data_IF_146097205765
#
_entry.id   IF_146097205765
#
_cell.length_a   1.000
_cell.length_b   1.000
_cell.length_c   1.000
_cell.angle_alpha   90.00
_cell.angle_beta   90.00
_cell.angle_gamma   90.00
#
_symmetry.space_group_name_H-M   'P 1'
#
loop_
_entity.id
_entity.type
_entity.pdbx_description
1 polymer ?
#
# COMPACT_ATOMS: atom_id res chain seq x y z
N UNK A 1 22.47 31.88 21.11
CA UNK A 1 23.47 32.63 19.61
C UNK A 1 23.34 30.87 18.83
N UNK A 2 22.17 30.90 18.33
CA UNK A 2 22.08 29.62 17.54
C UNK A 2 23.61 29.27 16.34
N UNK A 3 24.35 28.41 16.47
CA UNK A 3 25.73 28.21 15.51
C UNK A 3 25.07 28.25 14.08
N UNK A 4 24.99 29.42 13.66
CA UNK A 4 24.81 30.13 12.23
C UNK A 4 25.62 29.54 10.85
N UNK A 5 26.64 29.13 11.52
CA UNK A 5 27.44 28.00 10.84
C UNK A 5 27.15 26.84 10.49
N UNK A 6 26.51 26.22 11.32
CA UNK A 6 25.83 24.95 10.76
C UNK A 6 24.37 24.99 10.03
N UNK A 7 23.88 25.89 10.38
CA UNK A 7 22.47 26.03 9.64
C UNK A 7 22.57 26.56 8.56
N UNK A 8 23.54 27.51 7.93
CA UNK A 8 24.11 27.52 6.53
C UNK A 8 24.74 26.28 5.78
N UNK A 9 25.50 25.58 6.59
CA UNK A 9 25.89 24.09 6.14
C UNK A 9 24.73 23.09 5.47
N UNK A 10 23.82 23.44 6.54
CA UNK A 10 22.67 22.50 5.97
C UNK A 10 21.66 22.90 4.62
N UNK A 11 21.92 24.63 4.68
CA UNK A 11 20.83 25.09 3.56
C UNK A 11 21.67 24.75 2.33
N UNK A 12 23.00 24.83 2.03
CA UNK A 12 23.77 24.52 1.32
C UNK A 12 23.91 22.89 0.78
N UNK A 13 23.95 22.35 1.69
CA UNK A 13 22.93 20.37 1.24
C UNK A 13 21.75 20.28 0.92
N UNK A 14 21.33 21.51 1.23
CA UNK A 14 19.47 20.84 0.93
C UNK A 14 19.74 21.47 -1.13
N UNK A 15 20.22 22.41 -1.09
CA UNK A 15 20.31 23.18 -2.01
C UNK A 15 20.77 22.64 -3.33
N UNK A 16 21.90 21.40 -2.90
CA UNK A 16 22.49 20.57 -3.69
C UNK A 16 22.10 19.10 -3.81
N UNK A 17 21.05 18.97 -3.07
CA UNK A 17 20.15 17.99 -3.22
C UNK A 17 18.80 17.99 -4.12
N UNK A 18 18.50 19.64 -4.34
CA UNK A 18 17.57 20.09 -5.15
C UNK A 18 17.88 19.96 -6.21
N UNK A 19 19.20 19.94 -6.43
CA UNK A 19 19.93 19.88 -8.32
C UNK A 19 20.09 18.69 -8.51
N UNK A 20 20.10 17.67 -7.42
CA UNK A 20 20.78 15.86 -7.95
C UNK A 20 18.79 15.38 -8.07
N UNK A 21 17.72 16.06 -7.25
CA UNK A 21 16.76 15.58 -7.60
C UNK A 21 16.21 16.24 -8.92
N UNK A 22 16.19 17.43 -9.33
CA UNK A 22 16.56 17.85 -10.63
C UNK A 22 17.07 17.15 -11.63
N UNK A 23 18.15 16.71 -11.92
CA UNK A 23 18.82 16.08 -12.49
C UNK A 23 18.36 14.74 -12.91
N UNK A 24 17.89 14.25 -11.84
CA UNK A 24 17.10 13.14 -11.63
C UNK A 24 15.87 12.58 -12.69
N UNK A 25 14.90 13.81 -11.99
CA UNK A 25 14.14 13.80 -12.75
C UNK A 25 14.32 13.86 -14.09
N UNK A 26 14.75 14.91 -14.80
CA UNK A 26 15.16 15.18 -16.21
C UNK A 26 15.59 13.57 -17.04
N UNK A 27 16.50 13.10 -15.95
CA UNK A 27 16.89 12.18 -16.67
C UNK A 27 15.69 10.45 -16.63
N UNK A 28 15.12 10.76 -15.93
CA UNK A 28 13.49 9.31 -15.62
C UNK A 28 12.57 10.18 -16.55
N UNK A 29 12.54 11.40 -17.36
CA UNK A 29 11.21 12.13 -17.57
C UNK A 29 11.97 11.79 -19.36
N UNK A 30 13.42 11.75 -19.84
CA UNK A 30 13.61 11.54 -21.07
C UNK A 30 13.05 9.96 -21.26
N UNK A 31 13.20 9.06 -20.22
CA UNK A 31 13.07 7.70 -20.33
C UNK A 31 11.58 7.05 -20.23
N UNK A 32 10.31 8.14 -19.79
CA UNK A 32 9.13 8.55 -19.08
C UNK A 32 8.33 7.26 -19.92
N UNK A 33 8.50 6.94 -21.81
CA UNK A 33 7.56 6.30 -22.23
C UNK A 33 8.21 4.69 -22.45
N UNK A 34 9.27 5.19 -22.28
CA UNK A 34 10.17 3.41 -22.38
C UNK A 34 9.78 3.22 -20.86
N UNK A 35 9.91 3.54 -19.94
CA UNK A 35 9.60 3.26 -18.38
C UNK A 35 8.09 2.85 -18.49
N UNK A 36 7.18 3.31 -19.16
CA UNK A 36 5.76 3.53 -18.34
C UNK A 36 5.09 2.36 -19.46
N UNK A 37 5.75 1.85 -20.48
CA UNK A 37 5.17 0.79 -21.90
C UNK A 37 5.71 -0.73 -20.96
N UNK A 38 6.92 -0.39 -19.89
CA UNK A 38 7.39 -1.82 -19.35
C UNK A 38 6.78 -1.83 -18.20
N UNK A 39 6.25 -0.70 -17.37
CA UNK A 39 5.46 -1.61 -16.44
C UNK A 39 4.03 -1.08 -16.24
N UNK A 40 3.76 -1.32 -17.78
CA UNK A 40 2.17 -1.66 -17.72
C UNK A 40 1.98 -2.86 -17.45
N UNK A 41 0.99 -3.31 -16.07
CA UNK A 41 0.68 -4.13 -15.92
C UNK A 41 -0.72 -4.54 -16.14
N UNK A 42 -1.21 -5.52 -17.18
CA UNK A 42 -2.70 -6.10 -16.91
C UNK A 42 -3.22 -6.36 -15.90
N UNK A 43 -4.58 -6.07 -15.72
CA UNK A 43 -4.93 -6.65 -14.45
C UNK A 43 -4.62 -7.65 -14.08
N UNK A 44 -4.72 -8.94 -14.68
CA UNK A 44 -4.34 -10.12 -13.89
C UNK A 44 -2.72 -10.32 -13.77
N UNK A 45 -2.02 -9.45 -13.63
CA UNK A 45 -1.02 -9.27 -12.98
C UNK A 45 -0.62 -8.76 -12.15
N UNK A 46 -1.53 -8.12 -11.54
CA UNK A 46 -1.37 -7.22 -10.07
C UNK A 46 -1.44 -8.22 -8.88
N UNK A 47 -1.59 -9.19 -9.08
CA UNK A 47 -1.29 -10.23 -8.02
C UNK A 47 0.62 -10.69 -7.89
N UNK A 48 1.20 -9.76 -8.79
CA UNK A 48 2.48 -10.25 -8.98
C UNK A 48 2.89 -9.06 -7.84
N UNK A 49 2.51 -7.81 -7.50
CA UNK A 49 2.69 -6.99 -6.46
C UNK A 49 2.33 -6.93 -4.90
N UNK A 50 1.72 -8.45 -4.78
CA UNK A 50 1.61 -8.68 -3.78
C UNK A 50 2.44 -9.36 -3.02
N UNK A 51 3.36 -9.63 -2.15
CA UNK A 51 4.40 -10.28 -2.27
C UNK A 51 5.08 -10.60 -0.12
N UNK A 52 3.74 -11.70 -0.28
CA UNK A 52 3.71 -11.53 1.36
C UNK A 52 4.80 -12.64 1.85
N UNK A 53 5.64 -13.60 1.41
CA UNK A 53 6.70 -14.08 1.65
C UNK A 53 8.04 -14.19 1.84
N UNK A 54 8.38 -12.53 0.83
CA UNK A 54 9.40 -11.48 0.90
C UNK A 54 9.94 -11.42 2.20
N UNK A 55 11.19 -12.13 2.24
CA UNK A 55 12.30 -11.87 3.64
C UNK A 55 12.14 -10.50 4.05
N UNK A 56 11.83 -9.49 3.38
CA UNK A 56 11.41 -7.70 3.85
C UNK A 56 10.26 -7.85 4.88
N UNK A 57 9.25 -8.26 4.14
CA UNK A 57 7.98 -8.52 4.38
C UNK A 57 8.06 -9.37 5.63
N UNK A 58 8.41 -10.30 5.47
CA UNK A 58 8.16 -11.52 6.63
C UNK A 58 8.88 -10.93 7.78
N UNK A 59 10.15 -10.18 8.13
CA UNK A 59 10.86 -10.00 8.99
C UNK A 59 10.33 -8.55 9.54
N UNK A 60 8.87 -7.73 8.58
CA UNK A 60 8.17 -7.09 9.37
C UNK A 60 7.07 -7.36 9.88
N UNK A 61 6.60 -8.41 9.54
CA UNK A 61 5.05 -9.13 9.86
C UNK A 61 5.79 -10.08 11.88
N UNK A 62 7.08 -10.24 11.16
CA UNK A 62 7.61 -11.02 12.69
C UNK A 62 7.94 -10.08 13.62
N UNK A 63 8.04 -8.86 13.10
CA UNK A 63 8.83 -7.45 14.13
C UNK A 63 7.15 -6.86 14.94
N UNK A 64 6.00 -6.68 13.98
CA UNK A 64 4.67 -6.67 14.70
C UNK A 64 4.31 -8.24 15.37
N UNK A 65 4.34 -9.52 15.35
CA UNK A 65 3.72 -10.75 16.21
C UNK A 65 4.66 -10.26 17.57
N UNK A 66 6.17 -9.55 17.66
CA UNK A 66 7.00 -9.86 18.69
C UNK A 66 6.60 -8.70 19.55
N UNK A 67 5.43 -7.95 19.39
CA UNK A 67 5.02 -6.45 20.47
C UNK A 67 3.74 -7.41 21.09
N UNK A 68 3.44 -9.04 20.94
CA UNK A 68 2.38 -9.46 21.73
C UNK A 68 3.66 -10.45 22.42
N UNK A 69 2.98 -10.95 23.42
CA UNK A 69 4.04 -11.92 24.88
C UNK A 69 3.77 -13.11 24.08
N UNK A 70 3.12 -13.71 23.44
CA UNK A 70 2.81 -15.08 22.37
C UNK A 70 1.68 -14.32 21.22
N UNK A 71 2.06 -14.53 20.14
CA UNK A 71 1.14 -14.10 19.10
C UNK A 71 0.32 -15.56 18.93
N UNK A 72 -0.94 -15.36 19.23
CA UNK A 72 -2.31 -16.08 18.92
C UNK A 72 -3.20 -14.97 17.65
N UNK A 73 -3.27 -16.11 16.23
CA UNK A 73 -3.85 -15.29 15.63
C UNK A 73 -5.55 -15.20 16.01
N UNK A 74 -6.22 -15.59 16.68
CA UNK A 74 -7.57 -15.77 16.95
C UNK A 74 -7.89 -14.81 17.67
N UNK A 75 -6.76 -14.05 18.96
CA UNK A 75 -6.95 -13.10 19.88
C UNK A 75 -6.24 -11.48 19.09
N UNK A 76 -5.55 -11.70 18.84
CA UNK A 76 -4.15 -10.76 18.38
C UNK A 76 -4.57 -10.36 16.69
N UNK A 77 -4.85 -10.97 15.90
CA UNK A 77 -5.03 -10.22 14.62
C UNK A 77 -5.55 -9.31 14.10
N UNK A 78 -6.51 -9.15 14.65
CA UNK A 78 -7.46 -7.53 14.37
C UNK A 78 -6.70 -6.61 15.00
N UNK A 79 -5.30 -6.37 16.45
CA UNK A 79 -4.83 -5.56 16.97
C UNK A 79 -3.21 -5.48 15.84
N UNK A 80 -2.96 -6.69 15.60
CA UNK A 80 -1.51 -6.84 14.65
C UNK A 80 -2.16 -6.26 13.07
N UNK A 81 -3.15 -6.04 12.60
CA UNK A 81 -4.02 -5.52 11.59
C UNK A 81 -3.70 -3.72 11.79
N UNK A 82 -4.28 -3.62 13.07
CA UNK A 82 -4.05 -2.18 13.11
C UNK A 82 -2.64 -1.46 13.78
N UNK A 83 -1.57 -2.12 14.63
CA UNK A 83 -0.19 -2.02 13.62
C UNK A 83 0.70 -2.07 12.30
N UNK A 84 -0.14 -3.02 11.92
CA UNK A 84 0.48 -3.11 10.40
C UNK A 84 -0.21 -1.78 9.74
N UNK A 85 -1.09 -1.34 9.56
CA UNK A 85 -2.08 -0.03 9.47
C UNK A 85 -0.95 1.28 9.66
N UNK A 86 -1.05 1.13 11.80
CA UNK A 86 -0.08 2.33 11.62
C UNK A 86 1.26 2.96 11.06
N UNK A 87 1.65 1.21 11.16
CA UNK A 87 2.67 0.97 10.80
C UNK A 87 3.48 1.64 9.06
N UNK A 88 2.21 0.95 7.85
CA UNK A 88 2.53 1.72 6.52
C UNK A 88 1.72 2.98 6.81
N UNK A 89 1.63 3.83 7.66
CA UNK A 89 0.54 4.71 7.64
C UNK A 89 1.72 5.97 7.87
N UNK A 90 2.50 5.63 8.87
CA UNK A 90 3.63 6.68 10.04
C UNK A 90 4.78 6.40 9.10
N UNK A 91 5.32 5.69 8.88
CA UNK A 91 6.58 5.30 8.56
C UNK A 91 6.84 5.50 7.05
N UNK A 92 5.61 5.24 6.25
CA UNK A 92 6.04 5.33 4.25
C UNK A 92 5.59 6.74 4.25
N UNK A 93 6.47 7.61 3.51
CA UNK A 93 6.14 8.85 3.36
C UNK A 93 5.02 8.74 1.90
N UNK A 94 4.25 9.36 1.64
CA UNK A 94 2.83 9.13 0.84
C UNK A 94 3.52 10.02 -0.53
N UNK A 95 3.85 9.63 -1.68
CA UNK A 95 4.40 10.37 -2.90
C UNK A 95 3.99 10.44 -3.87
N UNK A 96 3.65 11.23 -4.77
CA UNK A 96 3.25 11.13 -6.62
C UNK A 96 4.15 11.12 -6.73
N UNK A 97 3.98 9.98 -7.64
CA UNK A 97 5.40 9.70 -8.50
C UNK A 97 5.29 10.16 -9.72
N UNK A 98 6.14 10.89 -10.78
CA UNK A 98 6.31 11.72 -11.85
C UNK A 98 5.44 11.18 -13.47
N UNK A 99 5.61 9.34 -13.17
CA UNK A 99 5.66 8.63 -13.79
C UNK A 99 4.82 7.41 -13.59
N UNK A 100 4.03 7.09 -13.95
CA UNK A 100 3.64 5.35 -13.88
C UNK A 100 4.18 4.09 -13.34
N UNK A 101 5.09 3.95 -12.13
CA UNK A 101 6.10 3.18 -11.58
C UNK A 101 5.45 2.48 -10.61
N UNK A 102 5.15 0.93 -10.69
CA UNK A 102 5.06 -0.12 -9.58
C UNK A 102 6.15 -0.56 -8.82
N UNK A 103 6.27 -0.03 -7.22
CA UNK A 103 7.15 -0.63 -6.14
C UNK A 103 6.18 -1.58 -5.54
N UNK A 104 7.95 -2.56 -5.47
CA UNK A 104 7.30 -3.90 -4.33
C UNK A 104 7.23 -3.89 -3.17
N UNK A 105 6.34 -4.54 -2.46
CA UNK A 105 6.49 -4.03 -0.99
C UNK A 105 8.19 -4.04 -0.54
N UNK A 106 8.99 -4.54 -0.85
CA UNK A 106 10.19 -4.85 -0.25
C UNK A 106 11.05 -3.66 -0.57
N UNK A 107 10.73 -2.75 -1.76
CA UNK A 107 11.11 -1.60 -2.24
C UNK A 107 10.63 -0.91 -1.54
N UNK A 108 9.35 -0.34 -1.31
CA UNK A 108 8.42 0.29 -0.35
C UNK A 108 9.14 0.43 1.40
N UNK A 109 9.30 -0.59 2.11
CA UNK A 109 9.88 -0.23 2.96
C UNK A 109 11.40 -0.09 2.88
N UNK A 110 12.03 -0.57 1.77
CA UNK A 110 13.71 -0.11 1.63
C UNK A 110 13.83 1.64 1.68
N UNK A 111 12.70 1.82 0.74
CA UNK A 111 12.72 3.43 0.60
C UNK A 111 11.80 3.90 1.25
N UNK A 112 11.09 4.03 2.41
CA UNK A 112 10.49 4.19 3.01
C UNK A 112 9.23 5.55 2.66
N UNK A 113 9.04 5.54 1.25
CA UNK A 113 8.24 6.22 0.66
C UNK A 113 7.33 5.26 -0.52
N UNK A 114 6.76 5.35 -1.10
CA UNK A 114 5.55 5.24 -2.00
C UNK A 114 4.19 5.95 -2.28
N UNK A 115 3.42 5.51 -3.47
CA UNK A 115 2.19 5.98 -3.50
C UNK A 115 1.10 5.30 -2.78
N UNK A 116 -0.15 5.83 -3.15
CA UNK A 116 -1.28 4.69 -2.15
C UNK A 116 -1.32 3.74 -2.55
N UNK A 117 -0.95 2.98 -3.80
CA UNK A 117 -0.68 1.78 -4.39
C UNK A 117 -0.32 0.66 -3.81
N UNK A 118 1.26 1.82 -3.72
CA UNK A 118 2.53 1.17 -3.07
C UNK A 118 2.35 0.76 -1.32
N UNK A 119 1.40 1.65 -1.27
CA UNK A 119 1.41 1.57 0.32
C UNK A 119 0.18 0.26 0.58
N UNK A 120 -0.80 0.12 -0.64
CA UNK A 120 -1.80 -0.79 -0.33
C UNK A 120 -1.83 -2.46 -0.45
N UNK A 121 -0.50 -2.08 -1.43
CA UNK A 121 0.02 -3.55 -1.29
C UNK A 121 0.77 -4.38 -0.45
N UNK A 122 1.86 -2.85 -0.18
CA UNK A 122 2.09 -3.54 1.32
C UNK A 122 1.61 -4.19 2.09
N UNK A 123 0.45 -2.78 2.55
CA UNK A 123 -0.48 -3.89 3.72
C UNK A 123 -0.88 -5.00 3.69
N UNK A 124 -1.29 -5.05 2.28
CA UNK A 124 -1.73 -6.42 1.67
C UNK A 124 -0.97 -7.48 1.98
N UNK A 125 0.11 -7.33 1.33
CA UNK A 125 1.14 -8.52 1.62
C UNK A 125 1.35 -8.68 3.54
N UNK A 126 1.63 -7.29 4.19
CA UNK A 126 1.60 -7.97 5.93
C UNK A 126 0.78 -8.11 6.21
N UNK A 127 -0.43 -8.22 6.04
CA UNK A 127 -1.70 -8.78 6.71
C UNK A 127 -1.77 -10.64 5.94
N UNK A 128 -1.32 -10.61 4.82
CA UNK A 128 -1.18 -12.04 4.47
C UNK A 128 -0.05 -12.48 5.29
N UNK A 129 1.41 -12.00 5.49
CA UNK A 129 2.44 -12.60 5.94
C UNK A 129 1.67 -12.45 7.92
N UNK A 130 1.26 -12.07 8.42
CA UNK A 130 0.29 -11.88 9.52
C UNK A 130 -0.49 -12.96 10.03
N UNK A 131 -0.60 -13.63 9.08
CA UNK A 131 -1.20 -15.12 8.63
C UNK A 131 -3.09 -15.21 7.82
N UNK A 132 -3.14 -14.38 7.81
CA UNK A 132 -4.45 -13.96 7.14
C UNK A 132 -4.27 -14.24 5.45
N UNK A 133 -4.39 -15.22 4.96
CA UNK A 133 -4.71 -15.80 3.57
C UNK A 133 -5.65 -15.23 2.74
N UNK A 134 -7.02 -14.98 3.38
CA UNK A 134 -7.97 -14.54 2.94
C UNK A 134 -7.98 -12.93 2.00
N UNK A 135 -6.76 -11.96 2.95
CA UNK A 135 -6.92 -10.91 2.79
C UNK A 135 -6.59 -10.89 1.06
N UNK A 136 -7.42 -9.94 0.88
CA UNK A 136 -7.26 -8.79 -0.74
C UNK A 136 -7.35 -7.64 -0.61
N UNK A 137 -6.69 -6.97 -1.82
CA UNK A 137 -6.68 -5.59 -1.92
C UNK A 137 -8.07 -5.69 -3.10
N UNK A 138 -9.22 -4.48 -3.10
CA UNK A 138 -10.21 -3.94 -3.67
C UNK A 138 -9.61 -2.51 -4.58
N UNK A 139 -9.59 -2.48 -5.74
CA UNK A 139 -9.14 -1.06 -6.35
C UNK A 139 -10.99 -1.13 -6.52
N UNK A 140 -11.48 0.35 -6.98
CA UNK A 140 -12.19 0.67 -6.89
C UNK A 140 -11.57 1.95 -8.27
N UNK A 141 -12.48 1.99 -9.71
CA UNK A 141 -11.97 2.51 -10.42
C UNK A 141 -13.04 3.42 -10.72
N UNK A 142 -12.95 4.91 -10.73
CA UNK A 142 -14.52 5.65 -10.44
C UNK A 142 -14.08 6.70 -11.80
N UNK A 143 -13.45 7.08 -12.92
CA UNK A 143 -13.45 8.19 -14.01
C UNK A 143 -11.83 8.28 -13.93
N UNK A 144 -11.11 8.84 -13.15
CA UNK A 144 -10.10 9.35 -13.04
C UNK A 144 -9.82 9.08 -11.26
N UNK A 145 -10.34 8.75 -10.24
CA UNK A 145 -10.17 8.08 -9.25
C UNK A 145 -10.12 6.98 -8.88
N UNK A 146 -9.06 6.73 -8.21
CA UNK A 146 -8.91 5.07 -7.36
C UNK A 146 -9.45 5.29 -5.61
N UNK A 147 -9.60 4.42 -5.57
CA UNK A 147 -9.98 3.95 -3.83
C UNK A 147 -9.54 2.44 -3.93
N UNK A 148 -8.51 2.46 -2.89
CA UNK A 148 -7.99 1.13 -2.33
C UNK A 148 -8.13 0.47 -1.06
N UNK A 149 -8.65 -0.38 -0.94
CA UNK A 149 -9.35 -1.02 0.60
C UNK A 149 -8.90 -2.06 0.52
N UNK A 150 -7.85 -2.53 2.17
CA UNK A 150 -7.43 -3.88 1.78
C UNK A 150 -8.68 -4.64 3.14
N UNK A 151 -8.67 -5.93 2.61
CA UNK A 151 -9.52 -6.48 3.65
C UNK A 151 -9.43 -7.93 4.17
N UNK A 152 -9.77 -8.30 4.86
CA UNK A 152 -9.86 -9.81 5.66
C UNK A 152 -10.78 -10.30 6.04
N UNK A 153 -11.14 -11.76 5.95
CA UNK A 153 -11.95 -12.32 6.19
C UNK A 153 -11.78 -12.88 7.53
N UNK A 154 -12.40 -12.48 8.69
CA UNK A 154 -11.91 -12.80 10.47
C UNK A 154 -13.31 -12.85 10.98
N UNK A 155 -13.22 -14.51 11.94
CA UNK A 155 -14.14 -14.01 13.00
C UNK A 155 -15.93 -13.98 12.53
N UNK A 156 -16.28 -14.88 10.72
CA UNK A 156 -17.23 -14.69 10.43
C UNK A 156 -17.41 -13.32 9.76
N UNK A 157 -16.28 -12.21 9.86
CA UNK A 157 -16.78 -10.75 9.21
C UNK A 157 -15.12 -10.52 8.31
N UNK A 158 -15.58 -9.30 8.51
CA UNK A 158 -14.48 -8.48 7.48
C UNK A 158 -13.44 -7.54 8.93
N UNK A 159 -12.62 -7.76 8.09
CA UNK A 159 -11.95 -6.12 9.11
C UNK A 159 -11.10 -5.61 7.43
N UNK A 160 -11.52 -4.24 6.79
CA UNK A 160 -11.19 -3.69 6.30
C UNK A 160 -10.36 -2.57 6.77
N UNK A 161 -9.46 -2.09 5.67
CA UNK A 161 -8.48 -0.73 6.19
C UNK A 161 -8.18 -0.41 4.37
N UNK A 162 -8.92 1.05 4.87
CA UNK A 162 -8.41 2.55 4.12
C UNK A 162 -7.11 3.28 4.70
N UNK A 163 -6.32 3.58 4.01
CA UNK A 163 -5.43 3.76 4.38
C UNK A 163 -5.18 5.37 4.57
N UNK A 164 -6.53 5.77 4.00
CA UNK A 164 -6.71 7.35 5.13
C UNK A 164 -8.20 7.56 5.84
N UNK A 165 -9.06 6.81 5.86
CA UNK A 165 -9.95 6.43 6.51
C UNK A 165 -9.96 5.38 7.81
N UNK A 166 -8.57 4.42 8.08
CA UNK A 166 -8.42 3.69 8.86
C UNK A 166 -8.99 2.43 8.84
N UNK A 167 -8.98 1.57 9.89
CA UNK A 167 -9.15 0.42 9.97
C UNK A 167 -11.18 0.00 10.43
N UNK A 168 -11.94 -0.57 9.55
CA UNK A 168 -13.28 -0.55 10.16
C UNK A 168 -13.90 -2.04 10.06
N UNK A 169 -14.65 -2.56 10.71
CA UNK A 169 -15.30 -3.82 10.65
C UNK A 169 -16.59 -3.70 9.91
N UNK A 170 -17.00 -4.70 9.50
CA UNK A 170 -18.16 -4.85 8.60
C UNK A 170 -18.35 -6.54 8.71
N UNK A 171 -19.85 -6.55 8.62
CA UNK A 171 -20.44 -8.45 8.92
C UNK A 171 -20.13 -9.15 7.63
N UNK A 172 -20.27 -8.49 6.63
CA UNK A 172 -19.65 -9.40 4.96
C UNK A 172 -19.55 -8.71 4.00
N UNK A 173 -18.59 -9.08 2.97
CA UNK A 173 -18.02 -8.42 1.41
C UNK A 173 -19.06 -7.39 0.67
N UNK A 174 -20.41 -7.95 0.80
CA UNK A 174 -20.61 -7.09 0.39
C UNK A 174 -21.53 -5.90 1.22
N UNK A 175 -21.80 -6.06 2.54
CA UNK A 175 -21.60 -4.82 3.36
C UNK A 175 -20.20 -3.96 3.07
N UNK A 176 -19.38 -3.97 2.90
CA UNK A 176 -18.41 -3.60 2.81
C UNK A 176 -18.33 -2.63 1.41
N UNK A 177 -18.35 -3.73 0.01
CA UNK A 177 -18.94 -3.09 -1.16
C UNK A 177 -20.02 -1.80 -1.28
N UNK A 178 -21.17 -2.08 -0.73
CA UNK A 178 -22.09 -1.27 -0.40
C UNK A 178 -21.64 -0.02 0.44
N UNK A 179 -20.68 0.10 1.22
CA UNK A 179 -20.18 1.03 2.18
C UNK A 179 -18.99 1.75 1.01
N UNK A 180 -18.69 0.89 0.29
CA UNK A 180 -17.37 1.78 -0.92
C UNK A 180 -18.65 2.29 -2.08
N UNK A 181 -20.01 2.34 -1.81
CA UNK A 181 -20.38 2.37 -3.07
C UNK A 181 -20.59 1.88 -4.43
N UNK A 182 -20.07 0.79 -4.36
CA UNK A 182 -19.93 -0.18 -5.65
C UNK A 182 -21.54 -0.31 -6.67
N UNK A 183 -22.51 -0.24 -5.35
CA UNK A 183 -23.52 -0.84 -6.49
C UNK A 183 -24.42 0.43 -6.54
N UNK A 184 -23.96 1.36 -6.98
CA UNK A 184 -24.81 2.74 -7.04
C UNK A 184 -25.80 2.28 -8.65
N UNK A 185 -26.70 2.93 -8.49
CA UNK A 185 -27.51 3.13 -9.89
C UNK A 185 -26.95 4.29 -11.00
N UNK A 186 -26.03 4.07 -12.04
CA UNK A 186 -26.51 4.49 -13.33
C UNK A 186 -24.88 5.32 -13.47
N UNK A 187 -23.36 4.20 -12.68
CA UNK A 187 -22.61 4.81 -12.73
C UNK A 187 -21.62 3.90 -13.36
N UNK A 188 -20.72 4.22 -14.84
CA UNK A 188 -19.72 3.46 -15.04
C UNK A 188 -18.43 3.22 -14.40
N UNK A 189 -18.22 1.96 -13.28
CA UNK A 189 -17.34 1.31 -12.24
C UNK A 189 -16.13 0.40 -12.69
N UNK A 190 -15.46 0.37 -12.63
CA UNK A 190 -14.29 -0.54 -12.61
C UNK A 190 -14.02 -1.30 -11.08
N UNK A 191 -14.46 -2.62 -10.57
CA UNK A 191 -13.96 -2.60 -9.52
C UNK A 191 -13.61 -4.06 -9.32
N UNK A 192 -12.24 -4.47 -8.38
CA UNK A 192 -10.90 -5.49 -8.93
C UNK A 192 -11.08 -6.16 -7.65
N UNK A 193 -10.99 -7.29 -7.35
CA UNK A 193 -10.50 -8.03 -6.11
C UNK A 193 -9.07 -8.76 -6.29
N UNK A 194 -7.95 -8.16 -5.49
CA UNK A 194 -6.64 -9.41 -5.79
C UNK A 194 -6.19 -9.84 -4.57
N UNK A 195 -5.54 -10.53 -4.70
CA UNK A 195 -4.56 -11.20 -3.40
C UNK A 195 -2.91 -11.77 -4.08
N UNK A 196 -2.33 -12.46 -3.55
CA UNK A 196 -1.01 -12.67 -4.15
C UNK A 196 -1.53 -14.62 -4.64
N UNK A 197 -2.08 -14.87 -5.06
CA UNK A 197 -2.60 -16.44 -5.60
C UNK A 197 -4.18 -15.99 -6.53
N UNK A 198 -4.73 -15.01 -6.31
CA UNK A 198 -6.25 -14.84 -6.96
C UNK A 198 -6.49 -13.71 -6.97
N UNK A 199 -7.12 -13.79 -8.43
CA UNK A 199 -7.88 -12.26 -9.11
C UNK A 199 -9.11 -12.29 -9.17
N UNK A 200 -10.04 -11.39 -9.11
CA UNK A 200 -11.37 -11.24 -9.36
C UNK A 200 -11.78 -9.88 -10.04
N UNK A 201 -12.20 -9.93 -11.37
CA UNK A 201 -13.66 -9.00 -11.75
C UNK A 201 -14.22 -8.99 -10.72
N UNK A 202 -15.11 -7.73 -10.22
CA UNK A 202 -16.56 -7.84 -9.51
C UNK A 202 -17.65 -7.35 -10.33
N UNK A 203 -17.33 -5.86 -10.67
CA UNK A 203 -18.00 -5.06 -11.97
C UNK A 203 -17.25 -5.06 -12.90
#
# INVERSE_FOLDING_TARGET
MVDDSKERKSDEDIETLKRYNQLYLEIIMRYKEYIEENENLYVAELPKLITPDNESVVGLANKIKSQFPIYNYNENFPDAVRIAYSYVKDNILLVNLPIQFWLKPEEVIRCGAGDIFDKATLLCSLIIALGNVSTKLIIKVEENEREFVVYSEFNNGIIAVDLERGVKEYKSREELLKAMGVYKENEEMNVYEFNDKMYNSII
#
